data_IF_507998042606
#
_entry.id   IF_507998042606
#
_cell.length_a   1.000
_cell.length_b   1.000
_cell.length_c   1.000
_cell.angle_alpha   90.00
_cell.angle_beta   90.00
_cell.angle_gamma   90.00
#
_symmetry.space_group_name_H-M   'P 1'
#
loop_
_entity.id
_entity.type
_entity.pdbx_description
1 polymer ?
#
# COMPACT_ATOMS: atom_id res chain seq x y z
N UNK A 1 -8.51 12.40 -22.58
CA UNK A 1 -6.99 12.51 -21.76
C UNK A 1 -7.54 11.96 -20.07
N UNK A 2 -7.64 11.15 -19.36
CA UNK A 2 -7.38 10.75 -17.97
C UNK A 2 -6.71 11.85 -17.10
N UNK A 3 -7.36 12.28 -16.49
CA UNK A 3 -6.54 12.77 -15.38
C UNK A 3 -6.27 12.06 -14.82
N UNK A 4 -5.00 12.52 -15.04
CA UNK A 4 -4.06 11.56 -13.71
C UNK A 4 -3.74 12.08 -13.11
N UNK A 5 -3.93 11.59 -11.87
CA UNK A 5 -3.42 12.19 -10.15
C UNK A 5 -2.18 11.58 -10.21
N UNK A 6 -1.58 12.45 -10.28
CA UNK A 6 0.48 12.35 -10.11
C UNK A 6 0.42 12.55 -8.57
N UNK A 7 1.44 11.57 -8.12
CA UNK A 7 1.98 11.63 -7.03
C UNK A 7 3.30 11.36 -6.19
N UNK A 8 4.24 11.83 -5.54
CA UNK A 8 5.64 11.14 -5.27
C UNK A 8 5.08 10.19 -3.93
N UNK A 9 5.58 8.99 -3.09
CA UNK A 9 5.54 8.43 -2.49
C UNK A 9 7.02 7.74 -1.96
N UNK A 10 7.49 8.35 -0.73
CA UNK A 10 8.53 7.50 -0.12
C UNK A 10 7.85 6.38 0.85
N UNK A 11 8.28 5.51 0.86
CA UNK A 11 8.06 4.30 1.50
C UNK A 11 9.03 3.79 2.22
N UNK A 12 9.23 3.56 3.57
CA UNK A 12 9.84 2.74 4.27
C UNK A 12 8.68 1.41 5.07
N UNK A 13 9.37 0.35 4.27
CA UNK A 13 8.69 -0.74 5.06
C UNK A 13 9.69 -1.44 6.05
N UNK A 14 9.07 -1.63 7.59
CA UNK A 14 10.05 -2.00 8.80
C UNK A 14 8.91 -3.25 8.93
N UNK A 15 9.44 -4.49 8.63
CA UNK A 15 8.42 -5.81 9.53
C UNK A 15 9.00 -5.88 10.58
N UNK A 16 9.85 -6.02 11.08
CA UNK A 16 10.51 -6.59 12.79
C UNK A 16 9.90 -5.30 13.06
N UNK A 17 9.58 -4.13 13.04
CA UNK A 17 9.18 -2.95 13.86
C UNK A 17 7.30 -2.99 13.70
N UNK A 18 6.66 -4.05 12.23
CA UNK A 18 5.42 -4.00 12.77
C UNK A 18 4.93 -2.79 11.81
N UNK A 19 5.85 -1.58 10.95
CA UNK A 19 5.04 -0.93 10.10
C UNK A 19 5.72 -0.58 8.98
N UNK A 20 4.61 0.02 8.26
CA UNK A 20 4.47 0.49 6.95
C UNK A 20 4.36 2.22 6.56
N UNK A 21 5.05 2.92 6.16
CA UNK A 21 5.31 4.45 6.24
C UNK A 21 5.13 4.95 4.74
N UNK A 22 4.38 5.81 4.46
CA UNK A 22 4.31 6.23 3.14
C UNK A 22 3.96 7.57 3.54
N UNK A 23 5.04 8.55 2.94
CA UNK A 23 4.81 10.39 2.33
C UNK A 23 4.43 10.30 1.42
N UNK A 24 3.13 10.53 1.59
CA UNK A 24 2.82 11.10 -0.36
C UNK A 24 2.64 12.40 -0.37
N UNK A 25 2.90 13.13 -1.73
CA UNK A 25 2.97 14.51 -1.67
C UNK A 25 2.20 14.21 -3.34
N UNK A 26 1.17 14.71 -3.48
CA UNK A 26 0.23 14.80 -4.39
C UNK A 26 0.88 16.61 -4.76
N UNK A 27 0.78 16.93 -6.08
CA UNK A 27 1.37 17.72 -7.00
C UNK A 27 0.92 19.48 -6.43
N UNK A 28 -0.35 19.65 -5.87
CA UNK A 28 -1.11 20.68 -5.31
C UNK A 28 -1.31 20.66 -4.02
N UNK A 29 -1.16 19.08 -2.77
CA UNK A 29 -1.72 18.49 -1.61
C UNK A 29 -0.44 18.58 -0.72
N UNK A 30 -1.24 18.79 0.74
CA UNK A 30 -0.30 18.76 1.96
C UNK A 30 0.72 17.42 1.84
N UNK A 31 1.80 17.64 2.07
CA UNK A 31 2.29 15.97 2.81
C UNK A 31 1.34 15.27 3.19
N UNK A 32 0.92 14.12 2.99
CA UNK A 32 0.59 13.10 3.86
C UNK A 32 1.17 12.36 4.62
N UNK A 33 0.95 11.67 5.79
CA UNK A 33 1.66 10.66 6.11
C UNK A 33 0.73 9.59 6.44
N UNK A 34 0.70 8.67 6.03
CA UNK A 34 -0.30 7.28 6.06
C UNK A 34 1.14 6.09 6.72
N UNK A 35 0.50 6.03 8.24
CA UNK A 35 1.45 4.98 8.61
C UNK A 35 0.96 3.85 8.88
N UNK A 36 1.08 2.78 8.80
CA UNK A 36 -0.02 1.45 8.90
C UNK A 36 1.37 0.63 9.83
N UNK A 37 0.13 0.01 10.20
CA UNK A 37 0.84 -1.43 11.62
C UNK A 37 0.41 -2.61 10.98
N UNK A 38 1.10 -3.54 11.52
CA UNK A 38 0.85 -4.97 11.36
C UNK A 38 -1.13 -5.20 12.01
N UNK A 39 -1.10 -4.95 13.19
CA UNK A 39 -2.49 -5.06 13.72
C UNK A 39 -3.93 -4.64 12.79
N UNK A 40 -3.56 -3.92 11.59
CA UNK A 40 -4.45 -3.47 10.57
C UNK A 40 -4.73 -2.24 10.97
N UNK A 41 -4.57 -0.98 11.85
CA UNK A 41 -5.03 0.05 12.25
C UNK A 41 -3.75 1.15 11.28
N UNK A 42 -4.25 2.03 10.30
CA UNK A 42 -3.71 3.04 9.83
C UNK A 42 -3.67 4.60 9.84
N UNK A 43 -3.04 5.60 10.12
CA UNK A 43 -3.12 6.68 10.54
C UNK A 43 -2.54 7.47 9.40
N UNK A 44 -3.54 8.63 8.82
CA UNK A 44 -3.82 9.23 7.77
C UNK A 44 -3.65 10.27 8.23
N UNK A 45 -2.85 11.66 8.17
CA UNK A 45 -2.53 12.63 8.77
C UNK A 45 -1.61 13.60 7.90
N UNK A 46 -2.03 14.96 8.58
CA UNK A 46 -0.83 16.08 8.46
C UNK A 46 0.04 16.84 9.60
N UNK A 47 1.18 17.33 9.44
CA UNK A 47 1.43 17.75 10.46
C UNK A 47 1.37 19.36 10.41
N UNK A 48 0.64 20.10 9.84
CA UNK A 48 0.50 21.28 10.11
C UNK A 48 -0.28 22.12 11.22
N UNK A 49 -0.38 23.22 12.06
CA UNK A 49 -0.83 24.12 12.70
C UNK A 49 -2.24 23.29 13.36
N UNK A 50 -3.31 23.23 12.17
CA UNK A 50 -4.26 22.90 12.40
C UNK A 50 -3.98 21.48 11.54
N UNK A 51 -3.41 20.18 11.62
CA UNK A 51 -3.04 18.92 11.51
C UNK A 51 -4.64 18.56 11.16
N UNK A 52 -4.51 17.44 9.77
CA UNK A 52 -6.07 16.61 10.29
C UNK A 52 -5.79 15.26 10.11
N UNK A 53 -6.48 14.57 10.79
CA UNK A 53 -6.49 13.04 11.37
C UNK A 53 -7.53 11.98 10.75
N UNK A 54 -7.07 11.03 9.86
CA UNK A 54 -8.28 9.80 9.78
C UNK A 54 -7.05 8.63 10.48
N UNK A 55 -8.37 7.36 10.85
CA UNK A 55 -8.06 6.54 11.44
C UNK A 55 -8.47 5.78 10.70
N UNK A 56 -7.95 4.17 10.18
CA UNK A 56 -8.53 3.57 9.03
C UNK A 56 -7.95 2.14 9.71
N UNK A 57 -9.17 1.15 10.03
CA UNK A 57 -8.77 -0.69 10.20
C UNK A 57 -8.92 -1.01 9.04
N UNK A 58 -7.85 -1.91 8.53
CA UNK A 58 -8.14 -2.50 7.29
C UNK A 58 -8.45 -4.02 7.76
N UNK A 59 -8.08 -4.74 9.27
CA UNK A 59 -8.27 -6.10 10.12
C UNK A 59 -7.04 -7.10 9.42
N UNK A 60 -6.58 -6.59 7.89
CA UNK A 60 -5.09 -7.36 7.65
C UNK A 60 -3.88 -6.99 7.65
N UNK A 61 -3.65 -6.05 8.38
CA UNK A 61 -2.37 -5.67 8.61
C UNK A 61 -1.27 -5.06 7.27
N UNK A 62 0.08 -5.25 7.51
CA UNK A 62 0.81 -4.51 6.51
C UNK A 62 1.25 -6.11 5.52
N UNK A 63 1.78 -5.65 4.35
CA UNK A 63 1.89 -6.61 3.46
C UNK A 63 3.33 -7.70 4.24
N UNK A 64 3.35 -8.82 4.62
CA UNK A 64 4.22 -9.87 4.78
C UNK A 64 4.95 -9.84 3.86
N UNK A 65 6.23 -10.81 4.39
CA UNK A 65 7.58 -10.84 3.77
C UNK A 65 7.15 -12.16 2.77
N UNK A 66 6.26 -12.83 3.10
CA UNK A 66 5.63 -13.81 2.28
C UNK A 66 4.40 -13.68 1.60
N UNK A 67 4.36 -12.17 1.30
CA UNK A 67 2.73 -11.60 0.15
C UNK A 67 2.69 -12.46 -1.21
N UNK A 68 3.56 -13.06 -1.42
CA UNK A 68 3.61 -13.76 -2.57
C UNK A 68 2.69 -15.04 -2.70
N UNK A 69 2.78 -15.54 -1.17
CA UNK A 69 2.82 -17.11 -1.32
C UNK A 69 1.15 -17.15 -1.87
N UNK A 70 1.42 -18.08 -2.11
CA UNK A 70 -0.29 -18.44 -3.25
C UNK A 70 -0.55 -17.36 -4.32
N UNK A 71 0.21 -16.78 -4.98
CA UNK A 71 -0.09 -15.86 -5.89
C UNK A 71 -0.11 -16.45 -7.16
N UNK A 72 -0.60 -15.98 -8.24
CA UNK A 72 -1.15 -16.32 -9.88
C UNK A 72 0.47 -15.63 -10.32
N UNK A 73 1.26 -17.04 -10.72
CA UNK A 73 2.08 -16.37 -11.87
C UNK A 73 2.15 -16.16 -13.22
N UNK A 74 1.72 -15.25 -14.11
CA UNK A 74 1.40 -14.25 -15.51
C UNK A 74 2.45 -14.50 -16.16
N UNK A 75 3.45 -14.83 -15.76
CA UNK A 75 4.26 -14.61 -17.03
C UNK A 75 5.21 -13.73 -16.76
N UNK A 76 6.02 -13.62 -17.86
CA UNK A 76 6.85 -12.13 -18.09
C UNK A 76 6.63 -11.30 -19.17
N UNK A 77 6.92 -9.60 -18.73
CA UNK A 77 6.35 -8.67 -19.31
C UNK A 77 7.47 -7.44 -19.34
N UNK A 78 7.68 -6.64 -20.36
CA UNK A 78 8.30 -5.41 -20.28
C UNK A 78 7.68 -4.12 -19.94
N UNK A 79 8.17 -3.37 -18.71
CA UNK A 79 7.79 -2.06 -18.64
C UNK A 79 8.53 -1.37 -18.16
N UNK A 80 8.52 0.06 -18.65
CA UNK A 80 9.56 0.97 -18.22
C UNK A 80 11.29 0.52 -18.63
N UNK A 81 11.24 -0.40 -20.03
CA UNK A 81 12.77 -0.65 -19.87
C UNK A 81 13.28 -1.62 -19.07
N UNK A 82 12.13 -2.52 -18.15
CA UNK A 82 12.60 -3.40 -17.54
C UNK A 82 11.72 -5.17 -17.60
N UNK A 83 12.49 -5.55 -17.82
CA UNK A 83 11.64 -7.60 -18.41
C UNK A 83 11.73 -7.79 -16.91
N UNK A 84 10.35 -7.89 -16.49
CA UNK A 84 9.90 -8.42 -14.86
C UNK A 84 9.09 -9.86 -15.21
N UNK A 85 9.44 -10.40 -14.08
CA UNK A 85 8.23 -11.39 -13.70
C UNK A 85 6.90 -10.79 -13.12
N UNK A 86 5.88 -11.21 -13.34
CA UNK A 86 4.54 -10.68 -13.15
C UNK A 86 3.61 -11.76 -12.45
N UNK A 87 3.20 -11.07 -11.09
CA UNK A 87 2.61 -12.11 -10.20
C UNK A 87 1.28 -11.58 -9.96
N UNK A 88 0.03 -11.98 -9.62
CA UNK A 88 -1.41 -11.84 -9.55
C UNK A 88 -1.62 -11.99 -8.11
N UNK A 89 -2.62 -11.27 -7.09
CA UNK A 89 -2.72 -11.43 -5.97
C UNK A 89 -4.35 -11.30 -5.63
N UNK A 90 -4.87 -12.64 -5.40
CA UNK A 90 -6.68 -11.87 -4.94
C UNK A 90 -7.15 -10.84 -5.70
N UNK A 91 -7.13 -10.63 -7.12
CA UNK A 91 -7.86 -10.14 -7.80
C UNK A 91 -7.34 -8.59 -7.61
N UNK A 92 -6.44 -8.20 -6.55
CA UNK A 92 -6.51 -6.94 -6.10
C UNK A 92 -5.10 -6.11 -6.53
N UNK A 93 -3.83 -6.96 -6.39
CA UNK A 93 -2.70 -6.76 -6.82
C UNK A 93 -2.53 -7.15 -7.58
N UNK A 94 -1.88 -7.02 -8.78
CA UNK A 94 -0.53 -6.74 -10.00
C UNK A 94 1.21 -6.41 -9.13
N UNK A 95 2.15 -7.54 -9.01
CA UNK A 95 3.30 -7.33 -8.80
C UNK A 95 4.09 -7.56 -10.02
N UNK A 96 5.31 -6.89 -10.09
CA UNK A 96 6.30 -6.76 -11.08
C UNK A 96 7.71 -6.74 -10.37
N UNK A 97 8.31 -7.33 -10.65
CA UNK A 97 9.33 -8.05 -10.20
C UNK A 97 10.67 -7.89 -11.41
N UNK A 98 11.69 -7.17 -11.51
CA UNK A 98 13.03 -7.30 -12.41
C UNK A 98 13.38 -8.56 -12.27
N UNK A 99 13.68 -9.18 -13.22
CA UNK A 99 14.12 -10.37 -13.69
C UNK A 99 15.84 -10.35 -13.28
N UNK A 100 16.07 -9.52 -13.83
CA UNK A 100 17.65 -9.38 -13.60
C UNK A 100 18.04 -8.93 -11.99
N UNK A 101 17.68 -8.15 -11.56
CA UNK A 101 18.10 -7.63 -10.08
C UNK A 101 16.82 -8.32 -9.22
N UNK A 102 15.38 -8.74 -9.56
CA UNK A 102 14.93 -9.20 -8.23
C UNK A 102 14.42 -8.43 -7.24
N UNK A 103 14.25 -6.87 -7.49
CA UNK A 103 13.81 -6.18 -7.13
C UNK A 103 12.32 -5.31 -7.67
N UNK A 104 11.64 -4.82 -6.55
CA UNK A 104 10.10 -4.40 -7.23
C UNK A 104 10.67 -3.31 -8.32
N UNK A 105 9.42 -3.39 -9.50
CA UNK A 105 9.35 -2.42 -10.67
C UNK A 105 8.25 -1.59 -10.34
N UNK A 106 7.16 -1.91 -10.19
CA UNK A 106 5.74 -1.63 -10.35
C UNK A 106 4.51 -2.17 -9.72
N UNK A 107 3.69 -1.45 -8.88
CA UNK A 107 2.38 -2.50 -8.44
C UNK A 107 1.48 -1.63 -9.27
N UNK A 108 0.23 -2.56 -9.60
CA UNK A 108 -0.91 -2.03 -10.08
C UNK A 108 -2.11 -2.61 -8.95
N UNK A 109 -3.00 -1.83 -8.63
CA UNK A 109 -4.16 -2.25 -7.86
C UNK A 109 -5.26 -2.03 -8.73
N UNK A 110 -6.31 -2.99 -8.22
CA UNK A 110 -7.33 -2.88 -9.31
C UNK A 110 -8.72 -2.03 -8.90
N UNK A 111 -8.50 -0.95 -8.55
CA UNK A 111 -8.88 0.53 -8.41
C UNK A 111 -8.01 1.41 -9.75
N UNK A 112 -7.26 1.01 -10.39
CA UNK A 112 -6.73 1.50 -11.53
C UNK A 112 -5.49 2.55 -10.59
N UNK A 113 -4.93 2.52 -9.45
CA UNK A 113 -3.76 3.22 -9.09
C UNK A 113 -2.38 2.38 -9.22
N UNK A 114 -1.80 2.73 -10.25
CA UNK A 114 -0.48 1.86 -10.79
C UNK A 114 1.07 2.84 -10.30
N UNK A 115 1.77 2.23 -9.08
CA UNK A 115 2.89 2.90 -8.83
C UNK A 115 4.26 2.04 -9.25
N UNK A 116 5.17 2.85 -9.22
CA UNK A 116 6.61 3.24 -10.25
C UNK A 116 7.61 2.89 -8.93
N UNK A 117 8.25 1.89 -9.06
CA UNK A 117 9.62 2.33 -8.10
C UNK A 117 10.38 2.95 -8.88
N UNK A 118 10.73 4.09 -8.72
CA UNK A 118 11.98 4.76 -8.36
C UNK A 118 13.16 5.08 -7.97
N UNK A 119 13.94 4.40 -6.66
CA UNK A 119 14.60 4.26 -6.04
C UNK A 119 14.02 3.01 -4.81
N UNK A 120 15.05 1.71 -5.09
CA UNK A 120 15.06 1.06 -3.64
C UNK A 120 16.29 0.80 -2.80
N UNK A 121 16.19 0.93 -1.43
CA UNK A 121 17.70 0.82 -0.91
C UNK A 121 17.18 0.15 0.51
N UNK A 122 17.98 -1.12 0.46
CA UNK A 122 17.68 -1.96 1.75
C UNK A 122 18.56 -1.79 3.05
N UNK A 123 17.84 -1.85 3.86
CA UNK A 123 18.11 -1.21 5.38
C UNK A 123 17.99 0.14 5.61
N UNK A 124 17.01 1.37 4.27
CA UNK A 124 17.17 2.16 4.60
C UNK A 124 16.23 1.94 6.53
N UNK A 125 16.28 3.17 7.44
CA UNK A 125 15.51 3.20 7.92
C UNK A 125 14.92 4.76 8.63
N UNK A 126 13.35 5.08 9.29
CA UNK A 126 12.98 6.13 9.34
C UNK A 126 12.82 6.32 10.98
N UNK A 127 13.55 7.20 11.27
CA UNK A 127 13.11 7.82 12.91
C UNK A 127 12.21 7.73 13.61
N UNK A 128 12.12 6.54 14.53
CA UNK A 128 11.31 6.75 15.37
C UNK A 128 10.10 7.84 15.65
N UNK A 129 10.56 8.76 15.78
CA UNK A 129 9.97 10.22 16.10
C UNK A 129 9.53 10.37 14.86
N UNK A 130 9.49 10.07 13.79
CA UNK A 130 8.83 10.24 12.44
C UNK A 130 8.03 9.25 12.02
N UNK A 131 7.11 8.42 12.91
CA UNK A 131 6.39 7.28 13.11
C UNK A 131 5.72 7.39 13.68
N UNK A 132 5.12 8.10 15.01
CA UNK A 132 4.18 8.33 15.50
C UNK A 132 3.16 9.31 15.31
N UNK A 133 2.30 8.78 15.38
CA UNK A 133 0.60 9.54 15.25
C UNK A 133 0.90 10.62 16.02
N UNK A 134 0.22 12.03 15.71
CA UNK A 134 -0.07 12.94 16.64
C UNK A 134 -1.14 13.08 17.20
N UNK A 135 -0.96 13.39 18.33
CA UNK A 135 -1.68 13.34 19.89
C UNK A 135 -3.22 13.70 18.93
N UNK A 136 -3.28 14.80 18.40
CA UNK A 136 -4.54 14.92 18.06
C UNK A 136 -5.69 13.82 17.27
N UNK A 137 -4.52 12.97 16.75
CA UNK A 137 -5.24 11.50 16.13
C UNK A 137 -6.34 11.08 17.41
N UNK A 138 -5.94 10.94 18.35
CA UNK A 138 -6.55 9.75 19.76
C UNK A 138 -7.41 10.96 20.00
N UNK A 139 -7.57 12.27 19.83
CA UNK A 139 -8.88 12.92 21.10
C UNK A 139 -10.29 13.02 20.23
N UNK A 140 -10.43 12.43 18.72
CA UNK A 140 -11.52 12.35 17.90
C UNK A 140 -12.56 11.67 18.61
N UNK A 141 -13.50 12.37 19.25
CA UNK A 141 -14.68 11.40 19.56
C UNK A 141 -15.22 10.82 18.54
N UNK A 142 -14.91 9.29 19.21
CA UNK A 142 -15.62 7.95 17.99
C UNK A 142 -17.18 8.08 17.28
N UNK A 143 -16.95 9.40 16.26
CA UNK A 143 -18.37 8.80 15.26
C UNK A 143 -17.82 7.70 14.61
N UNK A 144 -17.80 6.46 14.84
CA UNK A 144 -18.35 5.22 14.66
C UNK A 144 -19.15 5.13 13.17
N UNK A 145 -19.73 5.51 12.89
CA UNK A 145 -20.92 5.40 11.69
C UNK A 145 -20.57 6.22 10.53
N UNK A 146 -19.19 6.04 9.95
CA UNK A 146 -18.92 6.70 8.58
C UNK A 146 -17.86 6.13 7.66
N UNK A 147 -17.78 4.87 7.56
CA UNK A 147 -16.50 4.43 6.84
C UNK A 147 -17.93 2.79 6.41
N UNK A 148 -18.09 3.05 4.66
CA UNK A 148 -18.71 2.40 3.82
C UNK A 148 -17.93 0.66 4.09
N UNK A 149 -18.82 0.43 5.10
CA UNK A 149 -17.95 -1.14 5.13
C UNK A 149 -18.35 -1.64 3.16
N UNK A 150 -17.47 -1.48 2.69
CA UNK A 150 -17.18 -2.76 1.32
C UNK A 150 -17.17 -3.99 1.74
N UNK A 151 -18.18 -4.96 2.17
CA UNK A 151 -17.84 -6.80 2.58
C UNK A 151 -16.62 -6.83 1.28
N UNK A 152 -15.40 -6.99 1.90
CA UNK A 152 -14.58 -8.10 0.66
C UNK A 152 -15.27 -9.74 0.48
N UNK A 153 -16.38 -9.15 -0.51
CA UNK A 153 -16.89 -10.80 -0.62
C UNK A 153 -16.04 -11.31 -1.74
N UNK A 154 -15.28 -12.36 -1.09
CA UNK A 154 -14.76 -13.71 -1.60
C UNK A 154 -15.77 -14.29 -2.06
N UNK A 155 -15.58 -14.07 -3.77
CA UNK A 155 -16.30 -15.27 -4.47
C UNK A 155 -15.29 -15.83 -5.75
N UNK A 156 -15.00 -17.32 -4.41
CA UNK A 156 -14.40 -17.91 -5.12
C UNK A 156 -15.28 -19.40 -5.23
N UNK A 157 -16.26 -18.64 -5.95
CA UNK A 157 -17.34 -19.97 -6.33
C UNK A 157 -17.39 -20.45 -7.89
N UNK A 158 -16.08 -20.79 -8.45
CA UNK A 158 -16.56 -21.43 -9.60
C UNK A 158 -16.09 -23.03 -8.96
N UNK A 159 -16.98 -23.96 -8.42
CA UNK A 159 -16.65 -24.83 -8.37
C UNK A 159 -17.09 -25.85 -9.63
N UNK A 160 -15.79 -26.24 -10.02
CA UNK A 160 -15.91 -26.96 -11.40
C UNK A 160 -16.48 -28.44 -11.38
N UNK A 161 -17.65 -28.34 -11.35
CA UNK A 161 -18.17 -29.59 -11.29
C UNK A 161 -17.62 -30.31 -12.95
N UNK A 162 -17.23 -31.56 -12.15
CA UNK A 162 -16.58 -32.83 -13.32
C UNK A 162 -17.19 -32.82 -14.67
N UNK A 163 -16.27 -32.84 -15.64
CA UNK A 163 -16.12 -34.05 -16.44
C UNK A 163 -14.72 -34.40 -16.87
#
# INVERSE_FOLDING_TARGET
>A
MPSGHLQFNDLWYDWPKGRNVNLIQKQLGKLLYDVEWNNGTSFYYTLADNGECQIMDFGVGIPRMDFLDGAEYLGVQETHGFLCNVWEKVDFIWYYEDIATQRPVRWDFYDGISTQVMTYEVGAVLEDSQVQAPAYCFNQTTNQDQQPKKPWTTNSSKRRETF
#
